data_IF_484178065117
#
_entry.id   IF_484178065117
#
_cell.length_a   1.000
_cell.length_b   1.000
_cell.length_c   1.000
_cell.angle_alpha   90.00
_cell.angle_beta   90.00
_cell.angle_gamma   90.00
#
_symmetry.space_group_name_H-M   'P 1'
#
loop_
_entity.id
_entity.type
_entity.pdbx_description
1 polymer ?
#
# COMPACT_ATOMS: atom_id res chain seq x y z
N UNK A 1 5.58 9.84 -19.55
CA UNK A 1 4.64 9.64 -18.54
C UNK A 1 5.54 8.46 -18.28
N UNK A 2 5.65 8.06 -17.38
CA UNK A 2 6.33 7.13 -16.20
C UNK A 2 5.47 6.27 -16.01
N UNK A 3 5.79 4.74 -16.23
CA UNK A 3 5.53 3.45 -15.67
C UNK A 3 4.72 3.33 -14.60
N UNK A 4 4.11 3.01 -13.78
CA UNK A 4 3.73 2.53 -11.93
C UNK A 4 4.91 1.17 -11.97
N UNK A 5 4.90 0.66 -12.42
CA UNK A 5 5.98 -1.09 -11.71
C UNK A 5 7.31 -0.51 -12.16
N UNK A 6 7.80 0.65 -13.18
CA UNK A 6 9.11 0.82 -13.73
C UNK A 6 9.75 1.89 -12.56
N UNK A 7 9.13 2.30 -11.31
CA UNK A 7 9.92 2.95 -10.00
C UNK A 7 9.50 2.45 -9.09
N UNK A 8 8.44 1.36 -8.70
CA UNK A 8 8.67 0.28 -7.46
C UNK A 8 9.99 0.01 -7.08
N UNK A 9 11.24 -0.28 -7.81
CA UNK A 9 12.46 -0.57 -7.03
C UNK A 9 13.12 0.96 -6.58
N UNK A 10 12.90 2.10 -7.29
CA UNK A 10 13.55 3.10 -6.66
C UNK A 10 13.07 3.65 -5.08
N UNK A 11 11.66 3.29 -5.38
CA UNK A 11 10.75 3.82 -3.88
C UNK A 11 11.12 2.53 -2.67
N UNK A 12 11.17 1.18 -3.49
CA UNK A 12 11.94 0.27 -2.26
C UNK A 12 13.45 0.99 -1.76
N UNK A 13 14.14 1.13 -2.57
CA UNK A 13 15.29 1.82 -2.66
C UNK A 13 15.82 2.97 -1.68
N UNK A 14 14.63 4.08 -2.12
CA UNK A 14 14.56 5.06 -1.40
C UNK A 14 14.43 4.65 0.03
N UNK A 15 13.18 4.12 0.63
CA UNK A 15 12.82 3.21 1.95
C UNK A 15 13.64 2.68 2.33
N UNK A 16 14.46 1.92 1.54
CA UNK A 16 15.99 1.08 2.47
C UNK A 16 16.85 2.03 2.55
N UNK A 17 17.09 3.50 2.49
CA UNK A 17 17.98 4.23 3.12
C UNK A 17 17.86 4.97 4.06
N UNK A 18 16.77 5.15 4.60
CA UNK A 18 16.08 5.72 5.78
C UNK A 18 16.57 4.60 7.48
N UNK A 19 16.73 5.85 8.36
CA UNK A 19 17.37 5.95 9.30
C UNK A 19 16.68 4.62 10.32
N UNK A 20 16.98 3.38 10.16
CA UNK A 20 16.51 2.47 10.75
C UNK A 20 16.76 1.06 10.41
N UNK A 21 17.56 0.27 9.36
CA UNK A 21 17.96 -0.79 9.15
C UNK A 21 16.97 -2.17 9.48
N UNK A 22 15.49 -1.52 9.83
CA UNK A 22 14.50 -3.05 9.36
C UNK A 22 14.07 -3.04 7.90
N UNK A 23 15.17 -2.53 7.00
CA UNK A 23 14.01 -2.72 5.69
C UNK A 23 14.25 -3.77 4.92
N UNK A 24 14.72 -5.02 5.72
CA UNK A 24 14.39 -5.97 5.07
C UNK A 24 13.03 -6.61 4.94
N UNK A 25 12.21 -6.48 5.73
CA UNK A 25 10.66 -7.05 6.16
C UNK A 25 9.77 -6.17 5.57
N UNK A 26 10.22 -5.05 5.78
CA UNK A 26 9.13 -4.01 5.24
C UNK A 26 9.63 -4.22 3.52
N UNK A 27 10.44 -4.06 3.26
CA UNK A 27 10.67 -3.56 1.56
C UNK A 27 10.21 -5.58 1.16
N UNK A 28 10.25 -6.18 1.37
CA UNK A 28 9.72 -7.50 1.03
C UNK A 28 7.65 -7.61 0.81
N UNK A 29 7.42 -7.03 2.13
CA UNK A 29 5.84 -7.03 1.89
C UNK A 29 5.35 -5.62 1.33
N UNK A 30 6.41 -4.71 1.63
CA UNK A 30 5.94 -3.16 0.50
C UNK A 30 6.06 -3.66 -0.93
N UNK A 31 7.26 -4.49 -1.30
CA UNK A 31 6.93 -4.90 -2.84
C UNK A 31 6.30 -5.77 -3.29
N UNK A 32 6.03 -7.33 -2.42
CA UNK A 32 5.04 -7.84 -2.78
C UNK A 32 3.48 -7.27 -2.89
N UNK A 33 3.21 -6.35 -2.36
CA UNK A 33 1.62 -5.72 -2.07
C UNK A 33 1.82 -4.97 -3.42
N UNK A 34 2.84 -3.76 -3.64
CA UNK A 34 3.02 -3.10 -4.80
C UNK A 34 2.55 -3.28 -5.90
N UNK A 35 3.79 -5.28 -6.30
CA UNK A 35 3.33 -6.17 -7.09
C UNK A 35 1.96 -6.14 -7.60
N UNK A 36 1.20 -6.57 -6.04
CA UNK A 36 -0.14 -7.36 -6.57
C UNK A 36 -0.86 -5.51 -7.20
N UNK A 37 -0.98 -4.84 -6.57
CA UNK A 37 -1.28 -3.37 -6.88
C UNK A 37 -1.21 -3.33 -8.42
N UNK A 38 -0.01 -3.56 -8.90
CA UNK A 38 0.40 -3.58 -10.47
C UNK A 38 -0.62 -4.57 -11.08
N UNK A 39 -0.78 -5.84 -10.66
CA UNK A 39 -1.55 -6.98 -11.30
C UNK A 39 -2.83 -6.30 -11.19
N UNK A 40 -3.58 -6.20 -10.19
CA UNK A 40 -4.61 -5.56 -10.03
C UNK A 40 -5.22 -4.46 -10.94
N UNK A 41 -3.96 -3.30 -10.94
CA UNK A 41 -4.46 -2.73 -11.96
C UNK A 41 -4.21 -3.35 -13.58
N UNK A 42 -3.27 -3.94 -14.11
CA UNK A 42 -3.19 -4.75 -15.09
C UNK A 42 -4.22 -5.36 -15.75
N UNK A 43 -4.99 -5.92 -14.84
CA UNK A 43 -5.84 -6.91 -14.95
C UNK A 43 -7.04 -6.22 -15.68
N UNK A 44 -7.11 -5.18 -15.75
CA UNK A 44 -8.41 -4.91 -16.62
C UNK A 44 -8.19 -4.13 -17.77
N UNK A 45 -8.81 -4.14 -18.91
CA UNK A 45 -9.18 -3.47 -20.16
C UNK A 45 -8.57 -1.79 -20.12
N UNK A 46 -8.77 -1.10 -19.22
CA UNK A 46 -9.08 0.31 -19.03
C UNK A 46 -8.47 0.75 -18.10
N UNK A 47 -7.21 -0.10 -17.51
CA UNK A 47 -6.77 0.43 -16.47
C UNK A 47 -5.16 1.54 -16.64
N UNK A 48 -5.10 2.18 -15.32
CA UNK A 48 -4.13 2.72 -15.27
C UNK A 48 -2.76 2.33 -15.42
N UNK A 49 -1.45 2.48 -16.46
CA UNK A 49 -0.28 1.65 -15.92
C UNK A 49 0.88 3.38 -16.42
N UNK A 50 0.04 4.17 -16.10
CA UNK A 50 1.14 5.43 -15.10
C UNK A 50 0.35 6.42 -14.25
N UNK A 51 1.62 7.05 -13.74
CA UNK A 51 0.53 8.03 -12.99
C UNK A 51 -0.28 9.06 -12.83
N UNK A 52 -0.07 9.56 -14.49
CA UNK A 52 -0.51 10.47 -15.05
C UNK A 52 -2.36 9.82 -15.43
N UNK A 53 -2.81 8.87 -15.49
CA UNK A 53 -3.74 7.71 -15.77
C UNK A 53 -3.97 7.71 -14.26
N UNK A 54 -3.40 7.14 -12.99
CA UNK A 54 -3.71 7.08 -11.80
C UNK A 54 -4.65 8.23 -10.70
N UNK A 55 -5.82 8.03 -10.36
CA UNK A 55 -6.61 8.45 -9.64
C UNK A 55 -7.05 8.21 -8.70
N UNK A 56 -7.93 9.00 -7.67
CA UNK A 56 -8.15 7.87 -6.84
C UNK A 56 -9.71 7.01 -6.87
N UNK A 57 -10.08 7.08 -8.23
CA UNK A 57 -10.97 5.75 -8.39
C UNK A 57 -10.59 4.70 -8.42
N UNK A 58 -9.08 4.96 -9.19
CA UNK A 58 -8.54 3.12 -8.80
C UNK A 58 -8.14 2.86 -7.17
N UNK A 59 -7.45 3.96 -6.83
CA UNK A 59 -7.26 3.68 -5.31
C UNK A 59 -8.74 3.08 -4.64
N UNK A 60 -9.41 3.47 -4.93
CA UNK A 60 -11.10 3.37 -4.20
C UNK A 60 -11.42 1.81 -4.89
N UNK A 61 -11.28 1.32 -5.96
CA UNK A 61 -11.02 -0.07 -6.34
C UNK A 61 -10.65 -1.14 -5.74
N UNK A 62 -8.87 -0.47 -5.48
CA UNK A 62 -7.94 -1.00 -4.90
C UNK A 62 -8.62 -1.25 -2.97
N UNK A 63 -8.92 -0.10 -3.03
CA UNK A 63 -9.38 -0.49 -1.44
C UNK A 63 -10.71 -1.55 -1.01
N UNK A 64 -11.44 -1.47 -2.23
CA UNK A 64 -12.28 -2.46 -2.15
C UNK A 64 -11.79 -3.70 -3.09
N UNK A 65 -10.99 -3.82 -3.81
CA UNK A 65 -10.21 -5.16 -3.75
C UNK A 65 -9.73 -6.18 -2.33
N UNK A 66 -9.01 -5.17 -1.31
CA UNK A 66 -8.41 -5.72 -0.30
C UNK A 66 -9.69 -5.70 0.77
N UNK A 67 -10.75 -5.07 0.78
CA UNK A 67 -11.67 -5.76 1.24
C UNK A 67 -12.49 -6.98 1.29
N UNK A 68 -12.63 -7.35 -0.06
CA UNK A 68 -13.16 -8.51 -0.66
C UNK A 68 -12.73 -9.86 -0.15
N UNK A 69 -11.30 -9.29 0.30
CA UNK A 69 -10.34 -10.90 0.50
C UNK A 69 -10.27 -11.79 1.70
N UNK A 70 -11.19 -11.34 2.31
CA UNK A 70 -11.52 -12.25 4.24
C UNK A 70 -10.28 -11.93 4.38
N UNK A 71 -9.68 -10.97 4.45
CA UNK A 71 -8.71 -10.35 5.61
C UNK A 71 -8.70 -9.45 6.71
N UNK A 72 -7.67 -9.57 7.75
CA UNK A 72 -8.06 -8.87 9.00
C UNK A 72 -8.32 -7.02 8.38
N UNK A 73 -8.92 -6.15 9.41
CA UNK A 73 -9.21 -4.79 9.01
C UNK A 73 -7.75 -4.10 8.87
N UNK A 74 -6.89 -4.87 10.29
CA UNK A 74 -5.94 -4.72 10.18
C UNK A 74 -4.61 -4.54 8.91
N UNK A 75 -4.86 -6.30 7.98
CA UNK A 75 -4.05 -6.08 7.20
C UNK A 75 -4.45 -5.19 5.97
N UNK A 76 -5.51 -5.23 6.30
CA UNK A 76 -6.43 -4.15 4.85
C UNK A 76 -5.84 -2.48 4.81
N UNK A 77 -5.44 -2.29 5.91
CA UNK A 77 -5.34 -0.98 6.38
C UNK A 77 -3.35 -0.72 6.25
N UNK A 78 -2.63 -1.90 6.26
CA UNK A 78 -1.29 -2.34 6.47
C UNK A 78 -1.17 -2.32 4.90
N UNK A 79 -1.76 -3.15 4.04
CA UNK A 79 -1.47 -2.67 2.74
C UNK A 79 -1.84 -1.66 1.86
N UNK A 80 -2.92 -1.10 2.31
CA UNK A 80 -3.55 0.32 1.26
C UNK A 80 -2.21 1.25 1.73
N UNK A 81 -1.50 1.01 3.12
CA UNK A 81 -0.94 2.50 3.67
C UNK A 81 0.86 1.85 3.40
N UNK A 82 0.05 0.79 2.64
CA UNK A 82 2.20 0.25 1.35
C UNK A 82 1.96 1.19 0.05
N UNK A 83 0.82 0.74 -0.50
CA UNK A 83 -0.16 1.93 -1.59
C UNK A 83 0.08 3.31 -1.46
N UNK A 84 -0.01 3.67 -0.36
CA UNK A 84 -0.33 5.34 0.12
C UNK A 84 0.48 6.01 -0.06
N UNK A 85 2.31 5.04 0.87
CA UNK A 85 2.97 5.47 0.88
C UNK A 85 4.03 5.58 -0.37
N UNK A 86 3.93 4.77 -1.31
CA UNK A 86 4.27 4.83 -2.74
C UNK A 86 3.89 5.97 -3.56
N UNK A 87 2.62 6.28 -3.34
CA UNK A 87 1.85 7.71 -3.97
C UNK A 87 2.27 8.22 -3.13
N UNK A 88 2.75 8.71 -1.74
CA UNK A 88 3.08 9.99 -1.20
C UNK A 88 4.61 10.05 -1.74
N UNK A 89 5.70 9.13 -2.19
CA UNK A 89 6.40 9.32 -2.95
C UNK A 89 6.61 9.55 -3.78
N UNK A 90 5.75 8.86 -5.00
CA UNK A 90 6.07 9.46 -6.06
C UNK A 90 5.57 11.18 -6.22
N UNK A 91 4.49 11.31 -5.37
CA UNK A 91 4.12 13.27 -5.53
C UNK A 91 6.12 13.76 -5.20
N UNK A 92 6.61 13.47 -3.98
CA UNK A 92 8.14 13.99 -3.78
C UNK A 92 8.81 13.90 -5.20
N UNK A 93 8.90 12.85 -5.76
CA UNK A 93 10.10 12.50 -7.04
C UNK A 93 9.11 13.36 -8.08
N UNK A 94 7.68 13.81 -8.29
CA UNK A 94 6.95 14.78 -9.17
C UNK A 94 6.34 14.00 -10.51
N UNK A 95 6.06 12.68 -9.75
CA UNK A 95 5.10 12.20 -10.82
C UNK A 95 3.57 12.00 -10.90
N UNK A 96 3.25 12.83 -9.66
CA UNK A 96 1.99 13.14 -9.14
C UNK A 96 1.64 14.09 -8.69
N UNK A 97 1.06 15.31 -9.15
CA UNK A 97 0.93 16.36 -8.53
C UNK A 97 0.32 16.21 -7.13
N UNK A 98 -0.44 15.18 -6.57
CA UNK A 98 -0.69 14.82 -5.43
C UNK A 98 -0.99 13.71 -4.85
N UNK A 99 -0.68 13.02 -3.36
CA UNK A 99 -1.29 11.79 -3.05
C UNK A 99 -2.81 11.34 -3.00
N UNK A 100 -3.43 10.93 -4.25
CA UNK A 100 -4.58 10.56 -4.71
C UNK A 100 -4.75 9.25 -3.62
N UNK A 101 -3.98 8.47 -3.43
CA UNK A 101 -4.48 7.77 -2.27
C UNK A 101 -5.16 8.03 -1.13
N UNK A 102 -4.69 9.11 -0.60
CA UNK A 102 -5.25 9.47 0.73
C UNK A 102 -6.67 10.58 0.72
N UNK A 103 -7.40 10.53 -0.52
CA UNK A 103 -8.23 10.95 -0.74
C UNK A 103 -9.32 10.25 -0.03
N UNK A 104 -10.36 11.48 0.17
CA UNK A 104 -11.73 10.51 0.65
C UNK A 104 -12.36 9.69 -0.09
N UNK A 105 -12.35 9.66 -0.87
CA UNK A 105 -12.67 8.38 -2.17
C UNK A 105 -12.27 7.05 -1.93
N UNK A 106 -11.14 7.66 -1.95
CA UNK A 106 -9.87 6.27 -2.10
C UNK A 106 -9.70 5.68 -0.66
N UNK A 107 -10.21 6.02 0.34
CA UNK A 107 -10.15 5.93 1.97
C UNK A 107 -11.17 5.27 2.43
N UNK A 108 -12.85 5.82 1.84
CA UNK A 108 -14.01 5.24 1.94
C UNK A 108 -14.40 3.79 2.28
N UNK A 109 -13.51 3.05 1.41
CA UNK A 109 -13.55 1.54 1.70
C UNK A 109 -13.32 0.48 2.62
N UNK A 110 -12.17 1.82 3.30
CA UNK A 110 -10.83 1.08 3.91
C UNK A 110 -11.90 0.78 5.35
N UNK A 111 -12.32 -0.34 6.32
CA UNK A 111 -12.75 -0.51 7.33
C UNK A 111 -11.86 0.36 8.58
N UNK A 112 -12.89 0.68 9.04
CA UNK A 112 -12.44 1.53 10.67
C UNK A 112 -11.70 1.01 11.49
N UNK A 113 -11.11 1.54 12.53
CA UNK A 113 -10.29 0.31 13.46
C UNK A 113 -11.61 0.03 14.53
N UNK A 114 -12.59 0.41 14.09
CA UNK A 114 -13.78 -0.19 15.45
C UNK A 114 -13.51 -0.04 17.41
N UNK A 115 -12.63 1.20 17.20
CA UNK A 115 -12.60 1.52 18.96
C UNK A 115 -11.48 1.17 19.63
N UNK A 116 -10.88 -0.26 19.28
CA UNK A 116 -10.33 -1.12 19.87
C UNK A 116 -9.13 -0.87 19.97
N UNK A 117 -8.83 -0.07 21.76
CA UNK A 117 -7.55 0.08 21.61
C UNK A 117 -6.59 -1.30 22.00
N UNK A 118 -6.10 -2.10 20.71
CA UNK A 118 -4.62 -2.43 20.76
C UNK A 118 -3.62 -1.28 20.86
N UNK A 119 -3.30 -1.14 21.40
CA UNK A 119 -1.60 -0.08 22.37
C UNK A 119 -1.01 0.52 21.37
N UNK A 120 -1.19 0.95 19.89
CA UNK A 120 -0.39 1.87 19.24
C UNK A 120 -0.70 2.51 18.08
N UNK A 121 -1.84 3.29 18.40
CA UNK A 121 -2.73 4.03 17.06
C UNK A 121 -2.31 5.51 17.19
N UNK A 122 -1.48 5.82 17.15
CA UNK A 122 -1.11 7.28 17.22
C UNK A 122 -0.80 7.63 15.28
N UNK A 123 -1.45 7.64 14.33
CA UNK A 123 -0.98 8.57 12.73
C UNK A 123 0.52 8.38 12.95
N UNK A 124 1.31 6.99 12.02
CA UNK A 124 2.03 6.88 11.77
C UNK A 124 2.55 8.13 10.82
N UNK A 125 3.57 9.20 11.45
CA UNK A 125 4.66 10.00 10.63
C UNK A 125 5.57 8.75 9.62
N UNK A 126 5.90 9.39 8.53
CA UNK A 126 7.02 8.94 7.51
C UNK A 126 7.66 8.04 8.03
N UNK A 127 8.44 8.36 9.97
CA UNK A 127 9.42 8.24 10.20
C UNK A 127 9.32 6.73 11.16
N UNK A 128 8.35 6.31 11.46
CA UNK A 128 7.82 4.98 12.69
C UNK A 128 6.72 3.84 11.93
N UNK A 129 7.42 4.10 11.19
CA UNK A 129 7.04 2.43 10.50
C UNK A 129 7.66 1.11 10.73
N UNK A 130 8.87 1.04 11.83
CA UNK A 130 9.06 -0.40 12.22
C UNK A 130 8.62 -0.85 13.19
N UNK A 131 7.95 -1.80 12.95
CA UNK A 131 7.13 -3.23 13.69
C UNK A 131 5.48 -3.10 13.88
N UNK A 132 5.41 -3.87 12.47
CA UNK A 132 4.08 -4.89 12.36
C UNK A 132 4.59 -5.86 11.83
N UNK A 133 5.15 -6.72 12.57
CA UNK A 133 4.24 -8.39 13.23
C UNK A 133 3.86 -9.28 12.27
N UNK A 134 4.68 -10.03 12.16
CA UNK A 134 4.31 -11.95 11.63
C UNK A 134 2.92 -12.07 11.49
N UNK A 135 2.35 -11.54 10.52
CA UNK A 135 0.95 -12.48 10.59
C UNK A 135 1.06 -13.71 9.77
N UNK A 136 1.19 -15.18 10.58
CA UNK A 136 1.08 -16.21 10.13
C UNK A 136 0.78 -16.70 8.43
N UNK A 137 1.92 -17.47 8.04
CA UNK A 137 1.18 -18.38 6.69
C UNK A 137 1.14 -19.90 7.83
N UNK A 138 -0.46 -19.95 7.52
CA UNK A 138 -0.78 -21.50 8.29
C UNK A 138 -1.17 -21.92 6.74
N UNK A 139 -0.08 -22.68 6.68
CA UNK A 139 -0.43 -24.15 4.95
C UNK A 139 -1.98 -25.00 6.06
N UNK A 140 -3.02 -24.67 5.76
CA UNK A 140 -4.29 -25.63 5.95
C UNK A 140 -3.56 -26.96 5.30
N UNK A 141 -3.99 -28.23 6.30
CA UNK A 141 -3.24 -29.42 6.32
C UNK A 141 -4.61 -29.78 6.17
N UNK A 142 -5.09 -30.69 4.47
CA UNK A 142 -5.81 -31.33 4.01
C UNK A 142 -5.36 -32.25 3.19
N UNK A 143 -5.27 -33.63 3.42
CA UNK A 143 -5.08 -34.43 2.35
C UNK A 143 -4.12 -35.79 2.56
#
# INVERSE_FOLDING_TARGET
>A
MVQIDAVIEDFLTDKGKGQGGESGNYRQDAGRELDRFVDFLTGHEESPTSFDELDSGHLREYARHLTRQGWTAGTVRTYYAYVSAFCGWAVREGHLAENVAQRRNATEPIPDDGGHKSGDQQAWSAEDRQQLTSFVDEPSVLG
#
